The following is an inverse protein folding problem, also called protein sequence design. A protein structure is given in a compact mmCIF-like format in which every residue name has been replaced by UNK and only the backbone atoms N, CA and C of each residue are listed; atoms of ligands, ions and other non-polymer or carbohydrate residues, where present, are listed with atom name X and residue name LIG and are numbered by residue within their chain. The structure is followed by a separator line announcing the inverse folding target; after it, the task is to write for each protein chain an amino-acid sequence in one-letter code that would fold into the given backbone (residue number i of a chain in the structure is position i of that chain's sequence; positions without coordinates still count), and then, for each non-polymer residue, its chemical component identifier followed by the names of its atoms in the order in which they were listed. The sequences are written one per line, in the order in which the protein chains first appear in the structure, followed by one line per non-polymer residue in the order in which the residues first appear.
data_IF_958524810725
#
_entry.id   IF_958524810725
#
_cell.length_a   1.000
_cell.length_b   1.000
_cell.length_c   1.000
_cell.angle_alpha   90.00
_cell.angle_beta   90.00
_cell.angle_gamma   90.00
#
_symmetry.space_group_name_H-M   'P 1'
#
loop_
_entity.id
_entity.type
_entity.pdbx_description
1 polymer ?
#
# COMPACT_ATOMS: atom_id res chain seq x y z
N UNK A 1 -6.95 -2.56 0.17
CA UNK A 1 -6.70 -3.74 -0.12
C UNK A 1 -6.35 -3.54 -1.79
N UNK A 2 -5.13 -3.91 -2.38
CA UNK A 2 -5.35 -3.79 -3.87
C UNK A 2 -5.63 -4.60 -4.62
N UNK A 3 -6.62 -4.43 -5.75
CA UNK A 3 -6.21 -4.93 -6.24
C UNK A 3 -5.67 -5.97 -8.04
N UNK A 4 -4.47 -4.92 -7.71
CA UNK A 4 -3.50 -5.09 -9.15
C UNK A 4 -2.39 -4.60 -8.43
N UNK A 5 -1.73 -5.41 -7.51
CA UNK A 5 0.22 -4.46 -7.73
C UNK A 5 0.48 -4.68 -9.07
N UNK A 6 1.26 -3.29 -9.72
CA UNK A 6 1.51 -3.30 -11.65
C UNK A 6 3.20 -4.65 -11.36
N UNK A 7 3.79 -4.92 -10.22
CA UNK A 7 4.79 -5.77 -9.86
C UNK A 7 5.09 -7.51 -9.25
N UNK A 8 4.07 -6.98 -9.69
CA UNK A 8 3.46 -8.81 -8.77
C UNK A 8 2.30 -9.54 -10.28
N UNK A 9 2.49 -10.79 -9.99
CA UNK A 9 1.20 -11.71 -10.84
C UNK A 9 0.09 -11.47 -10.30
N UNK A 10 -0.59 -10.92 -10.72
CA UNK A 10 -2.26 -10.95 -10.11
C UNK A 10 -2.79 -12.27 -10.19
N UNK A 11 -2.75 -13.22 -10.58
CA UNK A 11 -3.36 -14.65 -10.90
C UNK A 11 -3.15 -15.82 -9.45
N UNK A 12 -2.50 -15.43 -8.89
CA UNK A 12 -1.97 -16.25 -7.16
C UNK A 12 -2.88 -15.76 -6.26
N UNK A 13 -3.72 -14.35 -6.47
CA UNK A 13 -4.40 -13.45 -5.20
C UNK A 13 -5.72 -14.09 -5.15
N UNK A 14 -6.06 -14.46 -3.90
CA UNK A 14 -7.95 -14.45 -3.26
C UNK A 14 -8.26 -13.38 -4.03
N UNK A 15 -9.57 -13.30 -4.63
CA UNK A 15 -10.60 -12.59 -4.68
C UNK A 15 -10.75 -11.15 -3.83
N UNK A 16 -11.01 -10.11 -4.98
CA UNK A 16 -10.65 -8.57 -4.13
C UNK A 16 -11.71 -8.32 -2.55
N UNK A 17 -12.25 -9.01 -2.79
CA UNK A 17 -13.42 -9.06 -1.49
C UNK A 17 -13.14 -9.88 -0.52
N UNK A 18 -12.60 -11.40 -0.97
CA UNK A 18 -12.51 -12.12 -0.13
C UNK A 18 -11.13 -11.52 0.95
N UNK A 19 -10.12 -11.41 0.30
CA UNK A 19 -9.11 -10.26 0.67
C UNK A 19 -9.57 -9.61 1.87
N UNK A 20 -10.75 -8.48 1.19
CA UNK A 20 -10.59 -7.40 2.09
C UNK A 20 -11.62 -7.94 3.16
N UNK A 21 -12.67 -8.86 3.42
CA UNK A 21 -13.20 -9.22 4.68
C UNK A 21 -12.06 -10.12 5.19
N UNK A 22 -11.05 -10.57 4.97
CA UNK A 22 -9.99 -11.02 5.56
C UNK A 22 -9.52 -10.15 6.38
N UNK A 23 -9.02 -8.93 6.12
CA UNK A 23 -8.42 -7.89 6.52
C UNK A 23 -9.27 -7.58 7.65
N UNK A 24 -10.66 -6.81 7.05
CA UNK A 24 -11.52 -6.51 7.87
C UNK A 24 -11.78 -7.08 9.11
N UNK A 25 -12.12 -9.21 9.37
CA UNK A 25 -11.32 -9.71 10.15
C UNK A 25 -10.69 -9.35 11.27
N UNK A 26 -9.25 -9.42 10.59
CA UNK A 26 -8.37 -9.30 11.21
C UNK A 26 -8.06 -7.83 12.15
N UNK A 27 -8.41 -6.55 12.24
CA UNK A 27 -8.29 -5.73 12.64
C UNK A 27 -9.57 -5.14 13.36
N UNK A 28 -10.40 -6.20 13.43
CA UNK A 28 -12.38 -6.00 14.18
C UNK A 28 -11.85 -5.23 15.42
N UNK A 29 -10.98 -5.63 16.00
CA UNK A 29 -11.16 -5.10 17.53
C UNK A 29 -9.77 -3.72 17.95
N UNK A 30 -9.43 -3.47 16.86
CA UNK A 30 -8.37 -2.15 16.59
C UNK A 30 -8.96 -0.84 15.66
N UNK A 31 -9.75 -0.01 17.02
CA UNK A 31 -10.07 1.55 16.39
C UNK A 31 -9.40 1.96 15.77
N UNK A 32 -8.02 1.99 15.81
CA UNK A 32 -6.65 2.61 15.16
C UNK A 32 -6.71 2.23 13.90
N UNK A 33 -7.66 1.26 13.25
CA UNK A 33 -7.14 0.78 12.09
C UNK A 33 -8.64 0.69 11.11
N UNK A 34 -8.44 1.09 10.02
CA UNK A 34 -9.80 0.71 8.62
C UNK A 34 -8.99 0.04 7.51
N UNK A 35 -9.59 -1.01 7.28
CA UNK A 35 -9.60 -1.74 5.95
C UNK A 35 -10.01 -0.57 4.86
N UNK A 36 -9.38 -0.47 3.75
CA UNK A 36 -9.75 0.66 3.26
C UNK A 36 -10.12 -0.38 1.19
N UNK A 37 -11.03 -0.21 0.19
CA UNK A 37 -11.34 -0.52 -0.68
C UNK A 37 -11.11 0.38 -1.87
N UNK A 38 -10.72 1.55 -1.33
CA UNK A 38 -10.84 2.67 -1.90
C UNK A 38 -10.45 1.89 -3.99
N UNK A 39 -8.99 1.72 -4.27
CA UNK A 39 -8.91 1.28 -5.00
C UNK A 39 -9.42 0.17 -5.88
N UNK A 40 -10.09 -0.11 -5.28
CA UNK A 40 -11.42 -1.09 -6.01
C UNK A 40 -12.49 -0.25 -7.32
N UNK A 41 -12.07 0.88 -7.15
CA UNK A 41 -13.10 1.85 -7.95
C UNK A 41 -11.91 2.42 -8.47
N UNK A 42 -10.61 2.85 -8.71
CA UNK A 42 -9.54 3.39 -9.68
C UNK A 42 -9.21 2.41 -10.77
N UNK A 43 -8.53 3.06 -11.73
CA UNK A 43 -8.17 2.36 -12.84
C UNK A 43 -7.31 1.25 -12.60
N UNK A 44 -7.04 0.13 -13.43
CA UNK A 44 -5.85 -1.34 -12.85
C UNK A 44 -4.86 -0.83 -13.96
N UNK A 45 -4.05 -0.79 -13.88
CA UNK A 45 -3.23 -1.64 -12.41
C UNK A 45 -3.19 -0.45 -11.16
N UNK A 46 -3.00 -1.09 -10.03
CA UNK A 46 -2.69 0.01 -9.09
C UNK A 46 -1.90 0.47 -8.69
N UNK A 47 -1.44 1.55 -9.27
CA UNK A 47 -0.44 2.89 -9.13
C UNK A 47 -0.66 3.62 -7.94
N UNK A 48 0.18 3.54 -6.94
CA UNK A 48 0.13 4.44 -5.45
C UNK A 48 -0.02 5.49 -5.56
N UNK A 49 0.45 6.18 -7.00
CA UNK A 49 0.56 7.69 -7.03
C UNK A 49 -1.25 8.15 -7.72
N UNK A 50 -1.44 7.79 -7.92
CA UNK A 50 -2.93 7.45 -8.38
C UNK A 50 -4.08 7.65 -6.71
N UNK A 51 -3.54 6.52 -6.19
CA UNK A 51 -4.91 6.17 -5.00
C UNK A 51 -4.45 7.69 -4.23
N UNK A 52 -2.68 7.79 -3.86
CA UNK A 52 -2.31 9.02 -3.21
C UNK A 52 -2.91 10.35 -3.82
N UNK A 53 -2.88 10.80 -5.05
CA UNK A 53 -3.58 11.93 -5.73
C UNK A 53 -5.34 11.57 -5.17
N UNK A 54 -6.13 10.32 -5.68
CA UNK A 54 -7.08 10.18 -5.25
C UNK A 54 -7.22 10.80 -3.67
N UNK A 55 -7.19 10.48 -3.07
CA UNK A 55 -6.59 10.46 -1.22
C UNK A 55 -7.01 11.78 -0.26
N UNK A 56 -5.48 12.55 -1.36
CA UNK A 56 -5.67 14.26 -0.83
C UNK A 56 -6.91 15.11 -1.55
N UNK A 57 -7.44 14.43 -3.16
CA UNK A 57 -8.55 15.35 -3.64
C UNK A 57 -9.77 15.42 -2.84
N UNK A 58 -9.85 13.35 -2.43
CA UNK A 58 -11.10 13.42 -1.62
C UNK A 58 -11.33 13.39 -0.14
N UNK A 59 -9.70 14.06 0.75
CA UNK A 59 -10.13 14.51 2.18
C UNK A 59 -8.94 15.58 1.93
N UNK A 60 -9.61 16.83 2.17
CA UNK A 60 -8.97 17.89 2.07
C UNK A 60 -8.48 18.35 3.37
N UNK A 61 -8.74 17.85 4.43
CA UNK A 61 -8.92 18.04 5.74
C UNK A 61 -7.81 17.08 6.40
N UNK A 62 -7.30 15.84 5.68
CA UNK A 62 -6.71 15.09 6.46
C UNK A 62 -5.17 15.21 5.44
N UNK A 63 -3.90 14.66 6.08
CA UNK A 63 -2.84 14.47 5.85
C UNK A 63 -2.28 13.05 6.07
N UNK A 64 -2.06 12.29 4.67
CA UNK A 64 -1.81 11.05 4.59
C UNK A 64 -0.13 10.77 4.53
N UNK A 65 0.25 9.38 5.09
CA UNK A 65 1.79 9.33 4.98
C UNK A 65 1.53 7.81 4.69
N UNK A 66 2.29 7.70 3.61
CA UNK A 66 2.47 6.64 2.80
C UNK A 66 3.75 5.59 3.48
N UNK A 67 3.20 4.33 4.24
CA UNK A 67 4.04 3.69 5.09
C UNK A 67 4.49 2.71 3.89
N UNK A 68 6.01 2.24 3.70
CA UNK A 68 6.51 1.29 3.24
C UNK A 68 6.91 0.25 3.73
N UNK A 69 7.93 -0.79 3.12
CA UNK A 69 8.80 -1.88 4.01
C UNK A 69 10.13 -1.09 3.41
N UNK A 70 11.20 -1.53 3.94
CA UNK A 70 12.41 -1.29 3.75
C UNK A 70 12.81 -2.55 1.98
N UNK A 71 12.01 -3.14 2.08
CA UNK A 71 12.20 -4.09 1.14
C UNK A 71 11.55 -3.17 -0.13
N UNK A 72 10.74 -2.73 -0.41
CA UNK A 72 10.11 -1.56 -1.13
C UNK A 72 10.98 -0.31 -1.50
N UNK A 73 12.18 -0.24 -1.05
CA UNK A 73 13.09 0.84 -1.60
C UNK A 73 13.82 0.58 -2.48
N UNK A 74 14.44 -0.71 -2.09
CA UNK A 74 15.20 -1.23 -3.82
C UNK A 74 14.96 -0.99 -5.41
N UNK A 75 13.02 -1.01 -5.18
CA UNK A 75 12.77 -1.22 -6.34
C UNK A 75 11.65 0.44 -6.60
N UNK A 76 11.60 1.06 -5.56
CA UNK A 76 10.97 2.42 -5.37
C UNK A 76 10.85 3.32 -6.66
N UNK A 77 12.35 3.29 -7.29
CA UNK A 77 12.40 4.23 -8.60
C UNK A 77 11.86 3.15 -10.09
N UNK A 78 11.06 2.31 -9.42
CA UNK A 78 10.55 1.41 -10.50
C UNK A 78 8.90 1.80 -10.18
N UNK A 79 8.64 2.66 -9.47
CA UNK A 79 7.13 3.02 -8.97
C UNK A 79 6.75 4.59 -10.15
N UNK A 80 5.33 3.64 -10.87
CA UNK A 80 4.71 4.82 -11.70
C UNK A 80 4.84 6.25 -10.72
N UNK A 81 5.59 7.31 -11.97
CA UNK A 81 5.87 8.72 -10.57
C UNK A 81 6.53 8.64 -9.88
N UNK A 82 7.37 8.03 -8.62
CA UNK A 82 7.89 7.84 -7.93
C UNK A 82 8.89 9.63 -7.30
N UNK A 83 8.85 10.14 -8.44
CA UNK A 83 9.26 11.77 -8.13
C UNK A 83 8.36 12.63 -7.77
N UNK A 84 7.55 12.36 -7.87
CA UNK A 84 5.71 13.06 -7.61
C UNK A 84 5.26 12.19 -6.19
N UNK A 85 5.61 10.88 -5.94
CA UNK A 85 5.41 10.35 -4.77
C UNK A 85 6.23 11.08 -3.59
N UNK A 86 7.56 11.20 -3.99
CA UNK A 86 8.84 11.78 -2.73
C UNK A 86 8.20 12.71 -2.64
N UNK A 87 8.21 14.10 -3.59
CA UNK A 87 7.88 15.28 -3.64
C UNK A 87 6.75 16.07 -2.76
N UNK A 88 5.78 15.02 -3.34
CA UNK A 88 4.77 15.54 -2.69
C UNK A 88 3.56 14.89 -1.61
N UNK A 89 4.85 13.72 -1.21
CA UNK A 89 3.91 12.90 0.21
C UNK A 89 5.27 12.57 1.16
N UNK A 90 4.71 12.51 2.69
CA UNK A 90 5.92 11.89 3.54
C UNK A 90 5.65 10.37 3.87
N UNK A 91 7.23 10.00 3.50
CA UNK A 91 6.89 8.41 3.39
C UNK A 91 7.76 7.95 4.74
N UNK A 92 7.20 7.18 5.48
CA UNK A 92 7.76 6.38 5.91
C UNK A 92 7.97 4.98 6.17
N UNK A 93 9.45 4.40 6.01
CA UNK A 93 9.83 3.18 5.57
C UNK A 93 10.21 2.63 7.48
N UNK A 94 9.57 1.60 6.84
CA UNK A 94 9.88 0.26 7.90
C UNK A 94 11.24 -0.51 8.09
N UNK A 95 12.31 -0.77 8.61
CA UNK A 95 13.11 -1.31 8.52
C UNK A 95 12.83 -2.86 8.65
N UNK A 96 13.58 -3.68 7.71
CA UNK A 96 12.71 -5.00 7.66
C UNK A 96 14.55 -5.49 7.53
N UNK A 97 14.90 -5.76 8.94
CA UNK A 97 16.26 -6.84 9.05
C UNK A 97 16.19 -7.89 8.74
N UNK A 98 17.09 -8.66 7.55
CA UNK A 98 17.01 -9.77 7.39
C UNK A 98 17.19 -10.76 9.15
N UNK A 99 16.15 -11.46 9.19
CA UNK A 99 16.52 -12.77 10.33
C UNK A 99 17.25 -14.14 9.64
N UNK A 100 18.37 -13.70 9.62
CA UNK A 100 19.62 -14.50 8.80
C UNK A 100 20.19 -14.65 10.62
N UNK A 101 19.24 -15.34 10.85
CA UNK A 101 19.00 -16.10 12.11
C UNK A 101 20.25 -17.51 11.97
N UNK A 102 21.31 -17.23 11.16
CA UNK A 102 22.39 -18.73 11.27
C UNK A 102 22.76 -18.45 12.16
N UNK A 103 23.13 -18.85 13.78
CA UNK A 103 23.35 -19.04 14.85
C UNK A 103 22.68 -19.14 16.02
N UNK A 104 22.15 -20.19 16.15
CA UNK A 104 22.48 -20.74 17.46
C UNK A 104 21.98 -22.35 17.27
#
# INVERSE_FOLDING_TARGET
VSPHNPLKNSNELLDDDDRLALVKLAIKRNRKFEASDIEFSLSKPSFTVNTLNYLKQKYKDKDFILIIGEDNLDCFEKWKDYQEIINNNRILVYPRPDINTNNF
#
